data_IF_183053396192
#
_entry.id   IF_183053396192
#
_cell.length_a   1.000
_cell.length_b   1.000
_cell.length_c   1.000
_cell.angle_alpha   90.00
_cell.angle_beta   90.00
_cell.angle_gamma   90.00
#
_symmetry.space_group_name_H-M   'P 1'
#
loop_
_entity.id
_entity.type
_entity.pdbx_description
1 polymer ?
#
# COMPACT_ATOMS: atom_id res chain seq x y z
N UNK A 1 -7.39 3.01 18.70
CA UNK A 1 -7.35 3.31 17.45
C UNK A 1 -7.86 2.69 16.31
N UNK A 2 -6.98 1.73 15.90
CA UNK A 2 -7.54 1.11 14.94
C UNK A 2 -8.91 0.90 15.08
N UNK A 3 -9.48 0.17 15.76
CA UNK A 3 -11.17 -0.30 16.02
C UNK A 3 -12.24 0.96 15.90
N UNK A 4 -11.73 2.16 15.45
CA UNK A 4 -12.96 3.03 14.95
C UNK A 4 -13.08 3.03 13.62
N UNK A 5 -12.54 2.14 13.29
CA UNK A 5 -12.23 2.15 11.83
C UNK A 5 -12.34 0.98 11.23
N UNK A 6 -13.48 0.50 11.15
CA UNK A 6 -13.57 -1.11 10.58
C UNK A 6 -13.96 -0.95 9.03
N UNK A 7 -13.16 -1.03 8.20
CA UNK A 7 -12.74 -0.92 6.96
C UNK A 7 -12.85 -2.85 6.69
N UNK A 8 -14.11 -3.37 6.11
CA UNK A 8 -13.27 -4.74 5.79
C UNK A 8 -12.35 -5.56 5.47
N UNK A 9 -11.75 -4.64 4.67
CA UNK A 9 -10.69 -5.05 4.04
C UNK A 9 -9.55 -4.15 3.79
N UNK A 10 -9.39 -3.90 5.35
CA UNK A 10 -7.70 -3.50 5.89
C UNK A 10 -6.33 -4.25 5.37
N UNK A 11 -5.56 -3.69 4.44
CA UNK A 11 -4.30 -4.45 4.47
C UNK A 11 -3.26 -3.70 5.54
N UNK A 12 -2.76 -4.77 5.96
CA UNK A 12 -1.14 -4.93 6.77
C UNK A 12 0.03 -4.01 5.42
N UNK A 13 0.23 -3.11 5.15
CA UNK A 13 1.11 -2.54 4.41
C UNK A 13 2.50 -2.43 5.21
N UNK A 14 3.76 -2.50 4.52
CA UNK A 14 4.79 -2.06 5.16
C UNK A 14 5.48 -2.74 6.11
N UNK A 15 4.85 -4.23 6.32
CA UNK A 15 6.18 -5.22 6.92
C UNK A 15 7.42 -5.36 6.69
N UNK A 16 8.50 -4.92 7.16
CA UNK A 16 9.83 -5.04 6.43
C UNK A 16 10.51 -5.60 6.64
N UNK A 17 11.64 -6.45 5.48
CA UNK A 17 11.86 -7.77 5.56
C UNK A 17 13.57 -7.78 5.75
N UNK A 18 13.84 -6.75 5.37
CA UNK A 18 15.29 -6.21 5.58
C UNK A 18 15.66 -4.25 5.45
N UNK A 19 16.68 -4.14 6.36
CA UNK A 19 17.12 -2.73 6.67
C UNK A 19 16.65 -1.48 5.51
N UNK A 20 16.27 -0.76 5.74
CA UNK A 20 15.77 0.68 4.86
C UNK A 20 15.58 0.27 3.54
N UNK A 21 14.66 -0.50 3.51
CA UNK A 21 13.93 -0.52 2.24
C UNK A 21 14.01 0.68 1.25
N UNK A 22 13.63 1.95 2.02
CA UNK A 22 13.50 3.51 1.11
C UNK A 22 14.27 4.16 0.95
N UNK A 23 15.25 4.54 1.27
CA UNK A 23 16.99 4.60 0.57
C UNK A 23 16.53 6.34 1.25
N UNK A 24 16.35 6.53 2.46
CA UNK A 24 16.69 7.48 3.64
C UNK A 24 15.00 8.58 3.15
N UNK A 25 14.23 7.98 2.80
CA UNK A 25 12.56 8.81 2.08
C UNK A 25 11.99 8.99 3.63
N UNK A 26 12.75 8.39 4.64
CA UNK A 26 12.16 8.54 6.33
C UNK A 26 12.52 9.75 7.53
N UNK A 27 12.64 9.85 8.04
CA UNK A 27 13.39 10.49 8.81
C UNK A 27 13.87 9.46 9.87
N UNK A 28 13.42 8.66 10.26
CA UNK A 28 13.76 7.27 11.34
C UNK A 28 14.17 6.51 10.47
N UNK A 29 15.24 5.66 10.37
CA UNK A 29 15.97 4.72 9.57
C UNK A 29 15.16 3.15 10.02
N UNK A 30 14.41 2.50 8.98
CA UNK A 30 13.85 1.03 9.14
C UNK A 30 14.49 0.08 9.82
N UNK A 31 14.64 -0.66 10.95
CA UNK A 31 15.15 -1.72 11.45
C UNK A 31 14.51 -2.65 10.85
N UNK A 32 14.60 -3.98 10.49
CA UNK A 32 14.14 -5.04 9.97
C UNK A 32 12.83 -5.89 10.85
N UNK A 33 12.08 -6.05 10.49
CA UNK A 33 11.37 -6.93 11.13
C UNK A 33 11.63 -8.60 11.21
N UNK A 34 12.32 -8.56 10.93
CA UNK A 34 13.10 -9.82 10.36
C UNK A 34 14.53 -9.80 11.15
N UNK A 35 15.10 -10.43 11.80
CA UNK A 35 16.73 -10.46 11.85
C UNK A 35 17.20 -11.76 11.34
N UNK A 36 17.78 -10.97 10.48
CA UNK A 36 18.65 -12.25 9.60
C UNK A 36 20.12 -12.67 9.84
N UNK A 37 20.59 -13.56 9.89
CA UNK A 37 22.26 -13.89 10.35
C UNK A 37 22.75 -15.05 9.93
N UNK A 38 23.77 -14.70 9.83
CA UNK A 38 24.45 -15.69 8.71
C UNK A 38 25.26 -16.55 9.99
N UNK A 39 25.27 -17.84 10.32
CA UNK A 39 25.83 -18.32 11.15
C UNK A 39 26.98 -18.66 10.88
N UNK A 40 28.27 -19.14 11.91
CA UNK A 40 29.63 -19.05 12.02
C UNK A 40 29.76 -20.16 10.85
N UNK A 41 29.27 -21.62 10.93
CA UNK A 41 29.16 -22.45 9.91
C UNK A 41 28.62 -22.50 8.31
N UNK A 42 28.03 -20.86 8.23
CA UNK A 42 27.61 -20.18 7.09
C UNK A 42 26.42 -20.68 6.84
N UNK A 43 25.33 -21.09 7.43
CA UNK A 43 24.05 -21.43 7.46
C UNK A 43 23.55 -19.95 7.44
N UNK A 44 21.98 -19.56 6.93
CA UNK A 44 21.09 -18.87 7.46
C UNK A 44 20.37 -18.98 8.67
N UNK A 45 20.10 -17.96 9.19
CA UNK A 45 19.02 -18.09 10.64
C UNK A 45 18.10 -17.02 10.49
N UNK A 46 16.86 -16.81 10.77
CA UNK A 46 15.94 -15.69 10.65
C UNK A 46 15.01 -15.67 12.17
N UNK A 47 14.92 -14.54 12.84
CA UNK A 47 14.15 -14.51 13.98
C UNK A 47 12.89 -13.20 13.47
N UNK A 48 11.92 -14.03 13.54
CA UNK A 48 10.59 -13.04 13.06
C UNK A 48 9.65 -12.97 14.22
N UNK A 49 10.65 -12.80 15.54
CA UNK A 49 9.57 -11.98 16.97
C UNK A 49 9.30 -10.92 16.91
N UNK A 50 9.43 -9.65 15.70
CA UNK A 50 9.09 -8.70 15.66
C UNK A 50 8.26 -8.46 14.60
N UNK A 51 8.52 -9.04 13.79
CA UNK A 51 7.52 -9.62 12.59
C UNK A 51 6.34 -10.06 12.88
N UNK A 52 6.18 -11.34 13.76
CA UNK A 52 5.17 -12.10 14.08
C UNK A 52 4.45 -11.19 15.04
N UNK A 53 4.61 -10.25 16.01
CA UNK A 53 3.82 -9.38 17.15
C UNK A 53 3.67 -8.01 16.38
N UNK A 54 4.00 -7.87 15.08
CA UNK A 54 3.49 -6.32 14.39
C UNK A 54 2.37 -6.92 13.74
N UNK A 55 2.05 -8.17 12.97
CA UNK A 55 1.32 -8.62 12.07
C UNK A 55 -0.06 -8.99 13.61
N UNK A 56 0.55 -9.57 14.61
CA UNK A 56 -0.81 -10.26 15.81
C UNK A 56 -1.65 -8.93 16.14
N UNK A 57 -0.57 -7.68 16.10
CA UNK A 57 -1.05 -6.66 16.74
C UNK A 57 -1.93 -6.22 15.59
N UNK A 58 -1.50 -6.02 14.52
CA UNK A 58 -2.27 -5.26 13.33
C UNK A 58 -4.00 -6.04 13.17
N UNK A 59 -3.66 -7.57 13.37
CA UNK A 59 -4.98 -8.44 13.22
C UNK A 59 -6.05 -8.30 14.64
N UNK A 60 -5.37 -8.46 15.35
CA UNK A 60 -6.05 -7.37 16.99
C UNK A 60 -6.96 -6.55 16.67
N UNK A 61 -6.61 -5.75 15.54
CA UNK A 61 -7.37 -4.36 15.78
C UNK A 61 -8.41 -4.44 14.13
N UNK A 62 -8.24 -5.65 13.45
CA UNK A 62 -9.23 -5.82 12.25
C UNK A 62 -8.29 -5.86 10.98
N UNK A 63 -7.06 -5.37 10.75
CA UNK A 63 -6.09 -4.91 10.20
C UNK A 63 -5.34 -6.21 10.02
N UNK A 64 -6.09 -7.44 8.79
CA UNK A 64 -5.38 -8.74 8.73
C UNK A 64 -6.09 -9.30 7.40
N UNK A 65 -6.59 -8.73 6.56
CA UNK A 65 -6.63 -9.01 4.89
C UNK A 65 -5.78 -9.59 4.04
N UNK A 66 -4.67 -8.60 4.37
CA UNK A 66 -3.56 -8.66 3.44
C UNK A 66 -2.23 -7.85 4.32
N UNK A 67 -1.44 -8.99 3.60
CA UNK A 67 0.40 -8.67 4.61
C UNK A 67 0.81 -8.24 3.40
N UNK A 68 1.17 -6.89 3.02
CA UNK A 68 2.37 -6.93 2.11
C UNK A 68 3.57 -6.36 3.06
N UNK A 69 4.56 -7.37 2.69
CA UNK A 69 6.41 -7.32 3.09
C UNK A 69 7.34 -6.67 1.95
N UNK A 70 7.89 -5.85 2.37
CA UNK A 70 8.83 -5.22 1.71
C UNK A 70 10.15 -5.49 2.51
N UNK A 71 11.19 -5.13 0.98
CA UNK A 71 11.04 -5.27 0.09
C UNK A 71 11.83 -6.06 -0.72
N UNK A 72 11.69 -6.90 -2.12
CA UNK A 72 12.86 -7.64 -2.70
C UNK A 72 13.48 -6.57 -3.42
N UNK A 73 12.93 -5.64 -4.06
CA UNK A 73 14.03 -4.44 -4.83
C UNK A 73 13.92 -3.50 -3.95
N UNK A 74 14.75 -3.21 -2.90
CA UNK A 74 15.24 -1.80 -1.97
C UNK A 74 15.84 -0.59 -3.03
N UNK A 75 15.79 0.32 -2.53
CA UNK A 75 15.85 1.72 -3.43
C UNK A 75 17.62 1.10 -3.83
N UNK A 76 18.50 0.64 -2.32
CA UNK A 76 19.66 0.78 -2.91
C UNK A 76 20.30 -0.55 -2.77
N UNK A 77 19.19 -1.67 -3.27
CA UNK A 77 19.86 -2.83 -3.65
C UNK A 77 20.89 -3.55 -2.64
N UNK A 78 21.30 -2.90 -1.35
CA UNK A 78 21.61 -3.45 -0.17
C UNK A 78 20.88 -3.85 1.15
N UNK A 79 21.47 -5.09 1.14
CA UNK A 79 20.74 -5.99 2.18
C UNK A 79 21.75 -6.63 3.38
N UNK A 80 21.30 -5.69 4.61
CA UNK A 80 22.32 -6.12 5.61
C UNK A 80 21.41 -7.44 6.07
N UNK A 81 23.06 -7.97 7.00
CA UNK A 81 22.67 -9.09 7.93
C UNK A 81 23.44 -9.35 8.93
N UNK A 82 23.29 -9.59 10.15
CA UNK A 82 24.38 -10.23 10.98
C UNK A 82 25.39 -11.16 10.81
N UNK A 83 26.43 -10.69 10.85
CA UNK A 83 27.23 -12.10 10.60
C UNK A 83 28.11 -12.80 12.03
N UNK A 84 28.02 -14.08 12.65
CA UNK A 84 28.53 -14.43 13.37
C UNK A 84 29.96 -14.64 13.46
N UNK A 85 30.37 -14.78 12.15
CA UNK A 85 31.98 -14.94 12.32
C UNK A 85 32.38 -13.93 12.64
N UNK A 86 32.26 -12.49 11.99
CA UNK A 86 33.03 -11.59 12.15
C UNK A 86 32.54 -10.74 13.42
N UNK A 87 30.92 -11.17 14.07
CA UNK A 87 30.34 -10.22 15.20
C UNK A 87 29.95 -8.68 14.45
N UNK A 88 29.64 -8.80 13.43
CA UNK A 88 29.49 -7.82 13.14
C UNK A 88 28.30 -7.87 12.50
N UNK A 89 27.44 -6.48 11.47
CA UNK A 89 26.85 -6.63 10.87
C UNK A 89 27.13 -6.49 8.75
N UNK A 90 27.34 -6.83 8.53
CA UNK A 90 27.88 -7.37 7.02
C UNK A 90 27.04 -6.63 5.94
N UNK A 91 26.91 -6.51 4.87
CA UNK A 91 25.82 -5.92 3.61
C UNK A 91 26.30 -6.88 2.42
N UNK A 92 25.11 -7.47 1.31
CA UNK A 92 25.25 -7.57 0.83
C UNK A 92 24.83 -6.82 -0.63
N UNK A 93 25.69 -5.81 -1.10
CA UNK A 93 25.10 -5.07 -2.34
C UNK A 93 25.45 -5.96 -3.99
N UNK A 94 23.91 -6.06 -4.08
CA UNK A 94 23.63 -7.38 -5.51
C UNK A 94 22.78 -6.31 -6.75
N UNK A 95 22.33 -7.13 -6.88
CA UNK A 95 20.84 -6.89 -8.33
C UNK A 95 20.78 -7.62 -8.50
N UNK A 96 19.09 -7.76 -8.89
CA UNK A 96 18.31 -8.56 -9.01
C UNK A 96 18.57 -9.79 -10.27
N UNK A 97 19.70 -9.43 -11.05
CA UNK A 97 19.97 -10.18 -12.07
C UNK A 97 20.96 -11.55 -11.82
N UNK A 98 21.91 -11.18 -10.49
CA UNK A 98 22.74 -12.17 -9.86
C UNK A 98 22.75 -13.13 -9.39
N UNK A 99 23.31 -14.51 -9.31
CA UNK A 99 22.88 -15.37 -8.57
C UNK A 99 23.35 -15.59 -6.90
N UNK A 100 23.76 -14.80 -6.93
CA UNK A 100 23.52 -14.23 -5.27
C UNK A 100 22.49 -14.03 -4.73
N UNK A 101 21.72 -12.38 -5.85
CA UNK A 101 20.98 -12.40 -5.04
C UNK A 101 19.63 -13.30 -5.22
N UNK A 102 19.46 -13.80 -5.91
CA UNK A 102 18.67 -15.25 -6.11
C UNK A 102 19.03 -16.31 -5.15
N UNK A 103 20.05 -16.23 -4.54
CA UNK A 103 20.33 -17.71 -3.51
C UNK A 103 19.78 -16.99 -2.02
N UNK A 104 20.22 -15.65 -1.60
CA UNK A 104 19.71 -15.10 -0.48
C UNK A 104 17.97 -14.82 -0.50
N UNK A 105 17.22 -14.55 -1.80
CA UNK A 105 16.05 -14.66 -1.36
C UNK A 105 15.50 -15.55 -1.46
N UNK A 106 15.93 -17.27 -2.64
CA UNK A 106 15.31 -18.05 -2.14
C UNK A 106 15.76 -19.03 -0.69
N UNK A 107 16.64 -18.79 -0.19
CA UNK A 107 16.69 -19.40 0.91
C UNK A 107 15.49 -18.61 2.25
N UNK A 108 15.82 -17.00 2.11
CA UNK A 108 15.34 -16.26 2.83
C UNK A 108 13.43 -16.71 2.96
N UNK A 109 13.04 -16.91 1.56
CA UNK A 109 11.61 -16.89 1.02
C UNK A 109 11.11 -18.40 1.25
N UNK A 110 12.07 -19.69 1.26
CA UNK A 110 11.90 -20.90 1.82
C UNK A 110 11.61 -20.95 3.24
N UNK A 111 12.55 -20.15 4.14
CA UNK A 111 12.57 -20.41 5.65
C UNK A 111 11.48 -19.64 5.62
N UNK A 112 11.11 -18.13 5.48
CA UNK A 112 9.55 -17.45 5.49
C UNK A 112 8.41 -18.05 5.44
N UNK A 113 8.34 -18.50 4.46
CA UNK A 113 7.19 -19.62 3.48
C UNK A 113 6.43 -20.15 4.94
N UNK A 114 7.63 -21.65 4.92
CA UNK A 114 7.37 -22.39 6.40
C UNK A 114 6.80 -21.42 7.67
N UNK A 115 7.48 -20.75 8.34
CA UNK A 115 6.98 -20.12 9.44
C UNK A 115 5.33 -19.50 8.90
N UNK A 116 5.38 -18.83 7.91
CA UNK A 116 3.81 -18.53 7.47
C UNK A 116 2.66 -19.37 7.66
N UNK A 117 2.94 -19.97 7.20
CA UNK A 117 2.55 -21.67 7.03
C UNK A 117 2.17 -21.68 8.40
N UNK A 118 3.25 -22.18 9.39
CA UNK A 118 3.20 -22.52 10.75
C UNK A 118 1.88 -21.50 11.28
N UNK A 119 2.19 -20.12 10.94
CA UNK A 119 1.51 -19.03 11.73
C UNK A 119 -0.30 -18.98 11.10
N UNK A 120 -0.32 -19.58 9.81
CA UNK A 120 -2.06 -19.54 9.05
C UNK A 120 -1.62 -18.19 8.61
N UNK A 121 -0.07 -17.47 7.90
CA UNK A 121 -0.80 -16.32 7.14
C UNK A 121 0.04 -16.55 6.33
N UNK A 122 0.24 -17.79 5.78
CA UNK A 122 0.69 -17.78 3.97
C UNK A 122 -0.32 -16.97 2.93
N UNK A 123 -1.26 -17.17 2.98
CA UNK A 123 -2.51 -17.27 1.68
C UNK A 123 -2.45 -15.81 1.89
N UNK A 124 -2.51 -14.74 2.72
CA UNK A 124 -2.91 -13.70 2.94
C UNK A 124 -1.37 -12.81 3.18
N UNK A 125 -0.52 -13.07 3.16
CA UNK A 125 1.01 -12.05 3.08
C UNK A 125 1.62 -12.71 1.34
N UNK A 126 2.03 -11.04 1.03
CA UNK A 126 2.10 -10.74 -0.28
C UNK A 126 3.62 -10.17 -0.13
N UNK A 127 5.06 -10.29 -1.06
CA UNK A 127 5.96 -9.97 -1.11
C UNK A 127 6.27 -8.68 -1.68
N UNK A 128 6.07 -7.94 -1.27
CA UNK A 128 5.62 -6.20 -1.72
C UNK A 128 6.89 -5.38 -2.68
N UNK A 129 6.60 -4.65 -3.77
CA UNK A 129 7.66 -3.95 -4.35
C UNK A 129 7.14 -2.60 -4.39
N UNK A 130 8.16 -1.54 -4.61
CA UNK A 130 7.73 -0.11 -4.47
C UNK A 130 8.04 0.54 -6.02
N UNK A 131 8.05 1.81 -6.75
CA UNK A 131 8.45 2.14 -8.29
C UNK A 131 9.56 1.86 -8.43
N UNK A 132 9.83 0.65 -8.65
CA UNK A 132 11.06 -0.27 -9.22
C UNK A 132 11.18 -0.13 -10.53
N UNK A 133 12.67 -0.22 -11.52
CA UNK A 133 12.63 -0.68 -13.12
C UNK A 133 11.80 -2.20 -13.55
N UNK A 134 10.66 -2.04 -14.35
CA UNK A 134 9.96 -3.26 -14.49
C UNK A 134 11.04 -4.83 -14.89
N UNK A 135 11.94 -4.58 -14.88
CA UNK A 135 12.69 -5.83 -15.30
C UNK A 135 13.30 -6.22 -13.76
N UNK A 136 13.62 -5.27 -12.98
CA UNK A 136 14.16 -5.87 -11.67
C UNK A 136 12.77 -6.37 -11.18
N UNK A 137 11.54 -6.00 -11.25
CA UNK A 137 10.20 -6.82 -10.57
C UNK A 137 10.13 -7.91 -11.41
N UNK A 138 10.48 -8.05 -12.52
CA UNK A 138 9.67 -9.50 -13.31
C UNK A 138 10.70 -10.00 -12.38
N UNK A 139 11.77 -9.82 -12.73
CA UNK A 139 12.95 -11.14 -11.56
C UNK A 139 13.21 -10.92 -10.23
N UNK A 140 12.93 -10.51 -9.50
CA UNK A 140 11.67 -10.50 -7.99
C UNK A 140 10.57 -11.40 -8.24
N UNK A 141 9.34 -11.15 -9.35
CA UNK A 141 8.38 -12.40 -9.40
C UNK A 141 8.79 -13.35 -9.53
N UNK A 142 9.84 -13.46 -10.73
CA UNK A 142 9.46 -15.09 -10.88
C UNK A 142 10.58 -15.65 -9.68
N UNK A 143 11.35 -15.27 -8.68
CA UNK A 143 12.11 -15.75 -7.85
C UNK A 143 10.69 -16.42 -6.56
N UNK A 144 9.78 -15.35 -6.13
CA UNK A 144 8.96 -15.87 -5.32
C UNK A 144 7.98 -16.31 -6.17
N UNK A 145 7.49 -16.05 -6.81
CA UNK A 145 6.32 -17.09 -7.56
C UNK A 145 6.80 -18.80 -7.88
N UNK A 146 8.17 -18.93 -8.37
CA UNK A 146 8.54 -20.48 -7.82
C UNK A 146 8.27 -20.78 -6.95
N UNK A 147 8.31 -19.89 -5.69
CA UNK A 147 8.44 -20.70 -3.92
C UNK A 147 6.64 -20.22 -3.64
N UNK A 148 5.47 -20.05 -4.55
CA UNK A 148 4.15 -20.06 -4.33
C UNK A 148 3.81 -18.38 -3.82
N UNK A 149 4.57 -17.52 -3.52
CA UNK A 149 4.11 -15.99 -2.90
C UNK A 149 3.64 -15.12 -3.89
N UNK A 150 1.98 -15.01 -3.24
CA UNK A 150 1.64 -13.62 -4.45
C UNK A 150 2.73 -12.43 -4.24
N UNK A 151 1.93 -11.52 -4.96
CA UNK A 151 3.34 -10.31 -4.87
C UNK A 151 2.15 -9.23 -5.06
N UNK A 152 2.92 -7.92 -4.42
CA UNK A 152 2.05 -6.60 -4.14
C UNK A 152 3.08 -5.90 -4.97
N UNK A 153 2.60 -4.66 -5.41
CA UNK A 153 3.31 -3.65 -6.30
C UNK A 153 2.58 -2.09 -6.19
N UNK A 154 3.33 -0.96 -4.96
CA UNK A 154 2.84 -0.17 -5.36
C UNK A 154 3.62 1.10 -6.56
N UNK A 155 3.16 1.73 -7.60
CA UNK A 155 4.09 2.17 -8.66
C UNK A 155 3.68 2.80 -9.60
N UNK A 156 4.02 2.48 -10.90
CA UNK A 156 3.88 2.43 -12.46
C UNK A 156 3.40 1.28 -12.58
N UNK A 157 1.70 1.56 -13.93
CA UNK A 157 1.41 0.77 -14.40
C UNK A 157 2.30 0.08 -15.09
N UNK A 158 2.59 -0.90 -15.65
CA UNK A 158 3.29 -2.35 -16.19
C UNK A 158 2.50 -3.01 -16.85
N UNK A 159 2.01 -3.33 -17.90
CA UNK A 159 1.38 -4.53 -18.32
C UNK A 159 1.57 -5.81 -18.48
N UNK A 160 3.22 -6.42 -18.19
CA UNK A 160 3.69 -7.34 -18.39
C UNK A 160 3.15 -8.07 -16.71
N UNK A 161 2.93 -7.27 -15.78
CA UNK A 161 2.41 -7.32 -14.61
C UNK A 161 1.33 -7.37 -14.10
N UNK A 162 0.58 -6.76 -14.90
CA UNK A 162 -1.01 -7.03 -14.56
C UNK A 162 -1.66 -7.86 -14.32
N UNK A 163 -1.62 -9.04 -15.32
CA UNK A 163 -2.20 -10.35 -14.48
C UNK A 163 -1.27 -11.12 -13.53
N UNK A 164 -0.28 -11.00 -12.82
CA UNK A 164 1.02 -11.58 -12.06
C UNK A 164 0.57 -11.32 -10.42
N UNK A 165 0.37 -9.78 -10.23
CA UNK A 165 0.32 -9.26 -8.94
C UNK A 165 -1.10 -9.63 -8.31
N UNK A 166 -1.01 -10.29 -7.35
CA UNK A 166 -2.34 -9.75 -6.56
C UNK A 166 -2.39 -8.44 -6.25
N UNK A 167 -1.82 -7.51 -5.50
CA UNK A 167 -2.21 -6.24 -4.97
C UNK A 167 -1.41 -5.52 -6.08
N UNK A 168 -2.62 -4.31 -7.16
CA UNK A 168 -1.68 -3.70 -7.82
C UNK A 168 -1.90 -2.43 -7.70
N UNK A 169 -1.33 -1.49 -6.99
CA UNK A 169 -1.46 -0.22 -6.61
C UNK A 169 -0.76 0.26 -7.93
N UNK A 170 -1.22 1.47 -8.30
CA UNK A 170 -0.65 1.99 -9.15
C UNK A 170 -0.80 4.05 -8.88
N UNK A 171 0.29 4.71 -9.39
CA UNK A 171 0.15 6.30 -9.20
C UNK A 171 -1.20 6.32 -10.01
N UNK A 172 -1.52 8.05 -9.04
CA UNK A 172 -3.10 8.45 -9.96
C UNK A 172 -2.96 9.19 -10.98
N UNK A 173 -3.81 8.44 -12.09
CA UNK A 173 -3.82 8.69 -13.34
C UNK A 173 -3.39 7.49 -14.09
N UNK A 174 -2.54 6.61 -13.09
CA UNK A 174 -1.74 5.67 -14.36
C UNK A 174 -3.12 4.49 -14.45
N UNK A 175 -4.07 4.55 -13.53
CA UNK A 175 -5.05 3.51 -13.63
C UNK A 175 -6.28 3.75 -14.91
N UNK A 176 -5.68 4.88 -15.79
CA UNK A 176 -6.52 4.81 -17.06
C UNK A 176 -5.97 4.04 -17.85
N UNK A 177 -4.49 3.36 -17.73
CA UNK A 177 -4.21 2.71 -18.56
C UNK A 177 -4.44 0.68 -18.81
N UNK A 178 -5.49 0.53 -17.36
CA UNK A 178 -6.26 -0.33 -17.20
C UNK A 178 -7.70 -0.58 -18.49
N UNK A 179 -7.64 -1.41 -18.92
CA UNK A 179 -9.12 -1.79 -19.77
C UNK A 179 -10.00 -2.34 -18.64
N UNK A 180 -11.53 -2.55 -19.03
CA UNK A 180 -12.46 -2.65 -18.15
C UNK A 180 -12.31 -4.33 -18.09
N UNK A 181 -12.01 -4.71 -19.26
CA UNK A 181 -11.54 -6.08 -19.30
C UNK A 181 -10.55 -6.63 -18.20
N UNK A 182 -9.44 -6.02 -18.38
CA UNK A 182 -8.01 -6.51 -17.14
C UNK A 182 -8.74 -5.93 -15.92
N UNK A 183 -9.44 -4.89 -15.56
CA UNK A 183 -9.91 -4.67 -13.79
C UNK A 183 -10.91 -5.82 -13.61
N UNK A 184 -12.04 -5.96 -14.48
CA UNK A 184 -13.06 -7.52 -14.12
C UNK A 184 -12.01 -8.74 -14.48
N UNK A 185 -11.31 -8.81 -15.05
CA UNK A 185 -10.37 -10.24 -15.22
C UNK A 185 -9.42 -10.34 -13.51
N UNK A 186 -9.06 -8.97 -13.39
CA UNK A 186 -8.36 -9.30 -11.91
C UNK A 186 -9.31 -9.24 -10.78
N UNK A 187 -10.16 -8.67 -10.35
CA UNK A 187 -11.26 -8.90 -9.41
C UNK A 187 -12.13 -10.37 -9.53
N UNK A 188 -12.31 -11.23 -10.92
CA UNK A 188 -12.72 -12.41 -11.12
C UNK A 188 -11.58 -13.53 -10.61
N UNK A 189 -9.86 -13.30 -10.01
CA UNK A 189 -9.14 -13.37 -9.43
C UNK A 189 -9.19 -13.21 -8.03
N UNK A 190 -9.68 -12.74 -7.45
CA UNK A 190 -9.53 -12.14 -6.28
C UNK A 190 -8.46 -11.51 -6.39
N UNK A 191 -8.02 -10.62 -7.29
CA UNK A 191 -6.62 -10.11 -7.47
C UNK A 191 -7.62 -8.44 -7.24
N UNK A 192 -6.22 -7.29 -6.29
CA UNK A 192 -6.70 -5.83 -6.08
C UNK A 192 -6.10 -5.23 -6.60
N UNK A 193 -6.94 -3.82 -6.99
CA UNK A 193 -6.28 -2.57 -7.99
C UNK A 193 -6.47 -1.59 -7.21
N UNK A 194 -5.84 -0.88 -6.73
CA UNK A 194 -5.51 0.31 -6.16
C UNK A 194 -5.15 1.34 -6.40
N UNK A 195 -5.34 2.57 -6.37
CA UNK A 195 -4.46 3.98 -6.34
C UNK A 195 -3.54 4.47 -5.56
N UNK A 196 -2.81 5.26 -5.77
CA UNK A 196 -2.65 5.78 -4.59
C UNK A 196 -1.62 7.87 -5.23
N UNK A 197 -1.43 8.59 -4.18
CA UNK A 197 -1.14 9.75 -4.54
C UNK A 197 0.46 10.11 -4.02
N UNK A 198 1.20 10.57 -4.66
CA UNK A 198 2.71 10.60 -4.25
C UNK A 198 2.72 12.36 -4.63
N UNK A 199 4.10 12.58 -4.15
CA UNK A 199 5.20 14.05 -3.78
C UNK A 199 4.74 14.77 -5.44
N UNK A 200 4.40 13.64 -6.33
CA UNK A 200 4.45 14.62 -7.41
C UNK A 200 3.20 14.97 -8.12
N UNK A 201 2.11 14.71 -7.25
CA UNK A 201 0.53 14.98 -7.08
C UNK A 201 0.50 16.22 -6.52
N UNK A 202 0.10 16.91 -7.33
CA UNK A 202 -0.25 18.78 -6.56
C UNK A 202 -2.23 18.59 -5.82
N UNK A 203 -2.78 17.65 -6.72
CA UNK A 203 -4.11 17.86 -6.48
C UNK A 203 -4.66 16.81 -7.32
N UNK A 204 -5.70 15.46 -6.85
CA UNK A 204 -5.65 15.82 -5.46
C UNK A 204 -4.99 14.82 -4.86
N UNK A 205 -4.71 15.66 -3.33
CA UNK A 205 -3.91 15.14 -2.49
C UNK A 205 -4.33 14.96 -0.86
N UNK A 206 -3.49 15.00 0.03
CA UNK A 206 -3.58 14.69 1.22
C UNK A 206 -2.66 15.50 1.74
N UNK A 207 -1.98 16.51 1.62
CA UNK A 207 -1.29 17.78 2.27
C UNK A 207 -1.74 18.36 3.07
N UNK A 208 -0.82 19.02 4.43
CA UNK A 208 -1.32 19.81 5.23
C UNK A 208 -2.21 20.93 4.55
N UNK A 209 -1.82 21.51 3.13
CA UNK A 209 -2.39 22.50 2.16
C UNK A 209 -3.53 22.23 1.37
N UNK A 210 -3.69 20.89 1.13
CA UNK A 210 -4.79 20.63 0.42
C UNK A 210 -5.79 20.85 0.85
N UNK A 211 -6.61 20.95 -0.12
CA UNK A 211 -8.54 21.27 0.43
C UNK A 211 -8.91 19.69 0.83
N UNK A 212 -9.54 19.64 2.34
CA UNK A 212 -10.17 18.63 2.78
C UNK A 212 -10.62 17.79 2.09
N UNK A 213 -11.68 18.56 1.42
CA UNK A 213 -12.53 17.60 0.11
C UNK A 213 -12.27 17.02 -0.78
N UNK A 214 -10.62 16.95 -0.77
CA UNK A 214 -9.61 16.10 -1.67
C UNK A 214 -9.53 14.84 -1.07
N UNK A 215 -9.16 14.98 0.46
CA UNK A 215 -9.20 13.36 1.04
C UNK A 215 -10.38 12.31 0.74
N UNK A 216 -11.57 13.22 0.54
CA UNK A 216 -12.86 12.61 0.52
C UNK A 216 -12.98 12.09 -0.73
N UNK A 217 -12.47 12.96 -1.91
CA UNK A 217 -12.43 12.53 -3.39
C UNK A 217 -12.04 11.70 -3.65
N UNK A 218 -10.29 11.04 -3.06
CA UNK A 218 -9.43 10.23 -3.77
C UNK A 218 -10.41 8.75 -3.19
N UNK A 219 -11.12 8.41 -1.98
CA UNK A 219 -12.09 7.22 -2.18
C UNK A 219 -13.07 7.08 -3.09
N UNK A 220 -13.59 8.56 -3.47
CA UNK A 220 -14.93 8.52 -4.18
C UNK A 220 -14.59 8.27 -5.72
N UNK A 221 -13.58 8.74 -6.38
CA UNK A 221 -12.48 8.68 -7.10
C UNK A 221 -12.34 7.00 -7.73
N UNK A 222 -11.89 6.10 -6.52
CA UNK A 222 -11.87 4.84 -6.62
C UNK A 222 -12.77 4.07 -7.28
N UNK A 223 -14.19 4.78 -6.60
CA UNK A 223 -15.46 3.85 -6.75
C UNK A 223 -15.69 4.29 -8.02
N UNK A 224 -15.19 5.13 -8.60
CA UNK A 224 -15.75 6.08 -10.01
C UNK A 224 -15.38 5.15 -11.19
N UNK A 225 -13.77 4.56 -10.79
CA UNK A 225 -13.07 3.92 -11.63
C UNK A 225 -13.30 2.50 -11.54
N UNK A 226 -13.97 2.06 -10.86
CA UNK A 226 -13.93 0.70 -10.46
C UNK A 226 -12.58 -0.13 -10.09
N UNK A 227 -11.89 0.79 -9.05
CA UNK A 227 -11.05 0.61 -8.08
C UNK A 227 -11.07 -0.16 -6.74
N UNK A 228 -10.36 -0.91 -6.46
CA UNK A 228 -10.58 -1.60 -5.09
C UNK A 228 -10.03 -0.51 -3.62
N UNK A 229 -9.58 0.46 -3.62
CA UNK A 229 -9.43 1.52 -3.15
C UNK A 229 -8.05 2.18 -3.05
N UNK A 230 -7.64 3.26 -2.02
CA UNK A 230 -6.40 3.83 -1.89
C UNK A 230 -5.23 4.06 -0.72
N UNK A 231 -4.62 3.84 -1.03
CA UNK A 231 -2.90 3.35 -0.78
C UNK A 231 -2.75 4.82 -0.55
N UNK A 232 -1.88 5.39 0.69
CA UNK A 232 -1.34 6.69 0.84
C UNK A 232 0.07 6.43 1.48
N UNK A 233 0.88 6.57 0.95
CA UNK A 233 2.67 6.50 1.03
C UNK A 233 2.44 6.09 2.85
N UNK A 234 2.87 7.36 3.52
CA UNK A 234 2.81 7.06 4.90
C UNK A 234 1.92 7.57 5.66
N UNK A 235 1.72 6.87 7.04
CA UNK A 235 0.75 7.91 7.89
C UNK A 235 1.25 8.00 9.20
N UNK A 236 2.62 7.45 9.53
CA UNK A 236 2.80 8.27 10.78
C UNK A 236 4.85 8.55 10.88
N UNK A 237 5.24 8.26 9.58
CA UNK A 237 6.35 8.54 9.54
C UNK A 237 6.77 10.34 9.71
N UNK A 238 6.95 10.43 11.27
CA UNK A 238 7.28 11.83 11.62
C UNK A 238 8.53 12.04 11.74
N UNK A 239 8.80 13.34 11.21
CA UNK A 239 9.64 13.82 11.31
C UNK A 239 10.22 14.63 12.53
N UNK A 240 11.44 15.69 12.66
CA UNK A 240 12.07 15.58 14.08
C UNK A 240 11.53 16.53 14.86
N UNK A 241 10.21 17.56 14.46
CA UNK A 241 9.33 18.27 14.50
C UNK A 241 7.83 18.10 14.45
N UNK A 242 7.06 17.22 14.32
CA UNK A 242 5.64 16.99 13.66
C UNK A 242 4.63 17.24 13.82
N UNK A 243 4.75 18.60 15.31
CA UNK A 243 3.74 18.94 15.68
C UNK A 243 3.72 20.91 14.80
N UNK A 244 5.10 21.25 14.42
CA UNK A 244 5.62 22.55 14.08
C UNK A 244 6.13 22.83 12.67
N UNK A 245 6.38 21.51 12.24
CA UNK A 245 6.99 21.21 10.57
C UNK A 245 6.28 20.14 10.19
N UNK A 246 5.64 19.72 8.91
CA UNK A 246 5.47 18.58 8.43
C UNK A 246 5.76 18.30 7.17
N UNK A 247 7.37 19.04 6.92
CA UNK A 247 7.73 19.04 5.68
C UNK A 247 9.05 18.18 6.06
N UNK A 248 9.00 17.20 5.27
CA UNK A 248 10.69 16.17 5.13
C UNK A 248 11.30 16.25 4.03
N UNK A 249 12.36 16.75 4.21
CA UNK A 249 13.65 17.18 3.09
C UNK A 249 13.01 17.62 1.76
N UNK A 250 12.49 17.17 0.71
CA UNK A 250 11.79 17.52 -0.60
C UNK A 250 10.60 17.39 -0.50
N UNK A 251 9.87 16.41 0.47
CA UNK A 251 8.22 16.25 0.60
C UNK A 251 7.63 17.28 1.17
N UNK A 252 6.58 17.47 0.67
CA UNK A 252 5.66 18.58 1.11
C UNK A 252 5.20 18.20 1.91
N UNK A 253 4.66 19.44 2.88
CA UNK A 253 3.80 19.50 4.29
C UNK A 253 3.02 18.60 4.37
N UNK A 254 3.24 17.45 5.33
CA UNK A 254 2.10 16.27 5.58
C UNK A 254 1.97 15.24 4.23
N UNK A 255 3.38 15.14 3.90
CA UNK A 255 3.17 14.22 2.74
C UNK A 255 3.44 12.99 3.27
N UNK A 256 4.44 12.17 4.21
CA UNK A 256 5.20 11.69 4.83
C UNK A 256 4.36 11.09 6.16
N UNK A 257 3.08 12.29 6.75
CA UNK A 257 2.06 11.26 7.70
C UNK A 257 0.28 12.63 7.85
N UNK A 258 -0.51 11.94 7.73
CA UNK A 258 -1.44 12.62 8.03
C UNK A 258 -2.13 12.26 9.61
N UNK A 259 -1.83 11.53 10.50
CA UNK A 259 -1.68 11.08 11.57
C UNK A 259 -0.62 11.89 12.69
N UNK A 260 -0.86 12.46 13.55
CA UNK A 260 0.20 13.30 14.62
C UNK A 260 0.45 12.57 16.17
N UNK A 261 1.80 12.88 16.46
CA UNK A 261 2.15 12.15 17.96
C UNK A 261 1.11 12.27 18.59
N UNK A 262 1.21 11.78 19.78
CA UNK A 262 0.22 12.15 21.08
C UNK A 262 -1.22 11.51 20.64
N UNK A 263 -1.70 10.87 19.43
CA UNK A 263 -3.12 10.16 19.47
C UNK A 263 -3.39 11.37 19.02
N UNK A 264 -3.13 12.09 18.20
CA UNK A 264 -4.06 13.24 17.33
C UNK A 264 -4.37 13.13 15.82
N UNK A 265 -5.70 13.19 15.58
CA UNK A 265 -5.52 13.15 14.37
C UNK A 265 -5.86 14.13 13.35
N UNK A 266 -5.86 14.84 12.36
CA UNK A 266 -6.31 15.84 10.88
C UNK A 266 -7.52 15.63 10.46
N UNK A 267 -7.41 17.05 10.55
CA UNK A 267 -8.99 17.38 9.54
C UNK A 267 -9.02 16.06 8.23
N UNK A 268 -7.14 16.44 7.21
CA UNK A 268 -7.23 15.38 6.21
C UNK A 268 -7.41 13.93 6.71
N UNK A 269 -7.24 13.56 7.51
CA UNK A 269 -7.30 12.44 7.69
C UNK A 269 -8.52 11.90 8.36
N UNK A 270 -9.62 12.53 9.22
CA UNK A 270 -11.27 12.45 9.26
C UNK A 270 -11.98 12.61 7.54
N UNK A 271 -11.35 13.55 7.33
CA UNK A 271 -12.22 13.45 5.44
C UNK A 271 -11.43 12.42 4.41
N UNK A 272 -10.42 12.01 5.07
CA UNK A 272 -9.92 10.44 4.19
C UNK A 272 -11.04 9.68 4.89
N UNK A 273 -11.47 9.16 6.17
CA UNK A 273 -12.19 8.32 6.83
C UNK A 273 -13.52 8.43 6.29
N UNK A 274 -14.01 9.73 6.34
CA UNK A 274 -15.47 10.04 5.35
C UNK A 274 -15.55 9.15 4.18
N UNK A 275 -14.37 9.88 3.31
CA UNK A 275 -14.42 9.17 2.20
C UNK A 275 -14.65 7.55 1.76
N UNK A 276 -13.78 7.05 2.90
CA UNK A 276 -13.92 5.73 2.95
C UNK A 276 -15.40 5.26 3.02
N UNK A 277 -16.07 5.63 4.34
CA UNK A 277 -17.11 5.33 4.58
C UNK A 277 -18.18 5.55 3.05
N UNK A 278 -17.99 6.50 2.41
CA UNK A 278 -18.62 6.60 1.37
C UNK A 278 -18.69 5.68 -0.01
N UNK A 279 -17.42 5.44 0.47
CA UNK A 279 -17.02 4.11 -0.98
C UNK A 279 -17.85 3.00 -0.94
N UNK A 280 -17.68 2.74 0.28
CA UNK A 280 -18.10 1.76 0.82
C UNK A 280 -19.79 2.05 0.76
N UNK A 281 -19.98 2.79 0.96
CA UNK A 281 -21.30 2.79 0.68
C UNK A 281 -22.57 2.98 -0.98
N UNK A 282 -21.29 3.22 -1.62
CA UNK A 282 -21.56 3.13 -2.87
C UNK A 282 -21.30 2.40 -3.63
N UNK A 283 -20.46 0.92 -2.99
CA UNK A 283 -20.13 -0.75 -3.50
C UNK A 283 -21.91 -1.07 -2.66
N UNK A 284 -22.14 -0.96 -1.76
CA UNK A 284 -23.42 -1.26 -1.28
C UNK A 284 -25.01 -0.97 -2.57
N UNK A 285 -24.82 0.12 -2.61
CA UNK A 285 -25.53 0.72 -3.46
C UNK A 285 -26.15 0.17 -4.67
N UNK A 286 -23.91 -0.03 -5.08
CA UNK A 286 -24.44 -0.87 -6.38
C UNK A 286 -24.86 -1.79 -6.98
N UNK A 287 -24.82 -2.59 -5.70
CA UNK A 287 -25.27 -4.15 -5.24
C UNK A 287 -26.74 -4.06 -5.28
N UNK A 288 -27.31 -3.39 -4.52
CA UNK A 288 -28.82 -2.93 -4.30
C UNK A 288 -29.46 -2.21 -5.03
N UNK A 289 -29.21 -1.48 -6.01
CA UNK A 289 -29.89 -1.28 -7.00
C UNK A 289 -29.59 -1.95 -8.36
N UNK A 290 -28.81 -3.17 -8.70
CA UNK A 290 -28.35 -3.92 -9.66
C UNK A 290 -29.89 -4.16 -10.72
N UNK A 291 -30.58 -4.43 -9.93
CA UNK A 291 -31.59 -4.58 -10.85
C UNK A 291 -32.86 -2.93 -10.61
N UNK A 292 -32.80 -1.80 -10.54
CA UNK A 292 -33.21 -0.71 -10.76
C UNK A 292 -32.37 0.77 -11.09
N UNK A 293 -33.03 -0.06 -12.25
CA UNK A 293 -32.61 1.27 -13.81
C UNK A 293 -32.35 2.61 -13.24
N UNK A 294 -33.40 3.24 -12.60
CA UNK A 294 -33.20 4.46 -12.34
C UNK A 294 -32.84 5.01 -10.95
N UNK A 295 -32.50 4.03 -9.99
CA UNK A 295 -31.68 3.93 -9.11
C UNK A 295 -30.50 4.14 -9.76
N UNK A 296 -30.12 3.27 -9.94
CA UNK A 296 -28.43 3.16 -10.49
C UNK A 296 -27.73 4.04 -11.40
N UNK A 297 -28.73 4.66 -12.90
CA UNK A 297 -28.45 6.07 -13.31
C UNK A 297 -28.61 6.87 -12.56
N UNK A 298 -28.88 7.33 -11.57
CA UNK A 298 -29.13 8.09 -10.62
C UNK A 298 -27.34 8.56 -9.61
N UNK A 299 -27.24 7.47 -9.37
CA UNK A 299 -26.05 6.92 -8.75
C UNK A 299 -24.66 6.87 -10.09
N UNK A 300 -24.95 6.41 -10.73
CA UNK A 300 -24.03 6.64 -11.84
C UNK A 300 -23.51 8.04 -11.81
N UNK A 301 -24.69 8.86 -12.64
CA UNK A 301 -24.13 10.19 -13.13
C UNK A 301 -23.58 11.22 -11.94
N UNK A 302 -23.98 10.77 -10.24
CA UNK A 302 -22.78 11.78 -9.20
C UNK A 302 -21.55 11.03 -9.74
N UNK A 303 -21.55 9.53 -9.55
CA UNK A 303 -20.46 9.02 -9.99
C UNK A 303 -19.25 9.86 -11.10
N UNK A 304 -20.29 10.17 -12.02
CA UNK A 304 -19.16 10.24 -13.31
C UNK A 304 -18.59 11.87 -13.01
N UNK A 305 -18.52 12.70 -11.90
CA UNK A 305 -17.91 13.87 -11.37
C UNK A 305 -16.81 13.31 -10.74
N UNK A 306 -16.49 12.21 -10.46
CA UNK A 306 -15.23 11.44 -9.78
C UNK A 306 -14.33 10.85 -10.91
N UNK A 307 -14.82 10.46 -12.11
CA UNK A 307 -13.96 9.88 -12.92
C UNK A 307 -12.62 10.59 -13.67
N UNK A 308 -11.92 11.93 -13.34
CA UNK A 308 -11.73 12.37 -13.66
C UNK A 308 -10.81 12.88 -12.35
N UNK A 309 -9.17 13.18 -12.07
CA UNK A 309 -8.70 13.78 -11.05
C UNK A 309 -7.97 14.88 -11.02
N UNK A 310 -8.37 14.91 -12.53
CA UNK A 310 -8.35 17.06 -12.54
C UNK A 310 -9.36 17.78 -11.81
N UNK A 311 -9.22 17.97 -10.77
CA UNK A 311 -9.87 18.76 -9.93
C UNK A 311 -9.29 20.19 -9.41
N UNK A 312 -9.86 20.99 -9.26
CA UNK A 312 -9.77 22.28 -9.01
C UNK A 312 -10.46 23.46 -8.16
N UNK A 313 -9.57 23.47 -6.58
CA UNK A 313 -10.06 23.69 -5.75
C UNK A 313 -11.60 23.64 -5.34
N UNK A 314 -12.56 25.02 -5.34
CA UNK A 314 -13.88 24.65 -4.65
C UNK A 314 -14.82 23.45 -5.92
N UNK A 315 -14.47 23.19 -6.81
CA UNK A 315 -14.69 22.33 -7.50
C UNK A 315 -15.05 21.04 -6.65
N UNK A 316 -14.05 20.71 -6.50
CA UNK A 316 -14.08 19.17 -5.44
C UNK A 316 -15.21 19.32 -4.77
N UNK A 317 -14.75 20.33 -3.79
CA UNK A 317 -16.26 20.28 -2.67
C UNK A 317 -17.66 20.21 -2.97
N UNK A 318 -17.43 20.91 -3.90
CA UNK A 318 -19.16 20.83 -4.90
C UNK A 318 -19.74 19.30 -5.00
N UNK A 319 -18.60 18.71 -5.90
CA UNK A 319 -18.65 17.20 -5.75
C UNK A 319 -18.58 16.50 -4.98
N UNK A 320 -17.85 16.94 -3.92
CA UNK A 320 -18.25 15.91 -2.84
C UNK A 320 -19.79 16.07 -1.85
N UNK A 321 -19.73 17.28 -1.51
CA UNK A 321 -20.77 17.69 -0.99
C UNK A 321 -22.25 17.30 -2.10
N UNK A 322 -22.20 16.90 -3.22
CA UNK A 322 -23.93 16.58 -3.80
C UNK A 322 -24.26 15.34 -3.61
N UNK A 323 -22.56 14.22 -4.01
CA UNK A 323 -22.35 13.23 -3.20
C UNK A 323 -22.89 12.42 -2.00
N UNK A 324 -22.75 13.51 -1.23
CA UNK A 324 -22.55 13.32 0.51
C UNK A 324 -24.18 13.16 0.53
N UNK A 325 -25.12 14.36 -0.31
CA UNK A 325 -26.22 14.47 0.61
C UNK A 325 -26.90 13.38 -0.27
N UNK A 326 -27.14 12.98 -1.42
CA UNK A 326 -27.70 11.66 -1.85
C UNK A 326 -27.52 10.99 -0.98
N UNK A 327 -26.20 10.73 -0.33
CA UNK A 327 -25.76 9.05 0.19
C UNK A 327 -26.56 9.64 1.73
N UNK A 328 -26.74 10.64 2.56
CA UNK A 328 -27.69 10.35 3.52
C UNK A 328 -29.00 9.98 3.34
N UNK A 329 -29.45 10.21 2.07
CA UNK A 329 -30.85 9.74 1.90
C UNK A 329 -31.28 9.31 1.62
N UNK A 330 -30.44 8.34 0.98
CA UNK A 330 -30.59 6.42 0.60
C UNK A 330 -29.75 5.63 1.73
#
# INVERSE_FOLDING_TARGET
>A
WFVEHDSADSTLSGAIMFYEPWGEQTHDLFDPMVQTTKKANGTWAYDYTIFDKYVELCAEYGIDKQINCFSMVPWDMNFRYWDEASVSFQYIQTTTKTDEYRELWTNFLKAFKAHLIEKGWFEKTNIAMDERAESDMLNAYQIANALGFKMALAGNYHASLCDKLQDFCVALGQDKKFTSEQLAARRAKGQVTTIYTSCADVEPNIYSNSLPAEATFLPLYAAANGLDGYLHWAWINWDEHPLTDSRFRKFGAGDTYCYYPGNRSSVRFERLIEGIHQYEKVQILKEEYKDNPEKKAKLETLLDAFKSHAVVGEDCAEKVNAIEVFLNEE
#
